data_IF_688747194475
#
_entry.id   IF_688747194475
#
_cell.length_a   1.000
_cell.length_b   1.000
_cell.length_c   1.000
_cell.angle_alpha   90.00
_cell.angle_beta   90.00
_cell.angle_gamma   90.00
#
_symmetry.space_group_name_H-M   'P 1'
#
loop_
_entity.id
_entity.type
_entity.pdbx_description
1 polymer ?
#
# COMPACT_ATOMS: atom_id res chain seq x y z
N UNK A 1 -22.24 12.26 20.22
CA UNK A 1 -22.70 12.10 19.09
C UNK A 1 -21.60 11.04 18.77
N UNK A 2 -22.94 10.23 18.73
CA UNK A 2 -22.24 8.79 18.63
C UNK A 2 -22.04 8.42 16.52
N UNK A 3 -21.06 8.19 16.11
CA UNK A 3 -21.03 8.09 14.91
C UNK A 3 -21.59 6.52 14.39
N UNK A 4 -22.02 6.10 13.46
CA UNK A 4 -22.48 5.07 13.34
C UNK A 4 -21.31 4.02 12.77
N UNK A 5 -21.25 3.09 13.55
CA UNK A 5 -19.99 2.24 13.06
C UNK A 5 -20.83 1.65 11.43
N UNK A 6 -20.90 1.12 10.59
CA UNK A 6 -21.09 0.79 9.21
C UNK A 6 -20.62 -0.37 9.53
N UNK A 7 -21.46 -1.02 9.97
CA UNK A 7 -21.56 -3.12 9.34
C UNK A 7 -21.31 -2.97 8.40
N UNK A 8 -20.54 -3.10 7.51
CA UNK A 8 -20.66 -3.74 6.02
C UNK A 8 -20.75 -5.70 6.40
N UNK A 9 -21.46 -5.86 6.13
CA UNK A 9 -21.83 -7.57 5.62
C UNK A 9 -20.84 -7.75 4.50
N UNK A 10 -19.65 -8.06 4.27
CA UNK A 10 -19.26 -9.12 3.19
C UNK A 10 -19.04 -10.29 3.60
N UNK A 11 -20.45 -10.92 3.35
CA UNK A 11 -20.65 -12.16 2.86
C UNK A 11 -20.24 -12.54 1.29
N UNK A 12 -19.09 -12.54 1.00
CA UNK A 12 -18.48 -13.13 -0.31
C UNK A 12 -17.77 -14.63 -0.20
N UNK A 13 -18.00 -15.13 -0.08
CA UNK A 13 -16.89 -16.21 -0.17
C UNK A 13 -15.80 -16.35 -1.28
N UNK A 14 -14.96 -15.50 -0.94
CA UNK A 14 -13.87 -15.70 -2.03
C UNK A 14 -12.95 -17.25 -1.83
N UNK A 15 -13.50 -17.63 -2.82
CA UNK A 15 -13.46 -18.88 -3.55
C UNK A 15 -11.74 -18.92 -4.01
N UNK A 16 -10.55 -18.93 -3.32
CA UNK A 16 -9.12 -19.66 -3.79
C UNK A 16 -8.47 -20.85 -3.63
N UNK A 17 -8.32 -21.09 -5.25
CA UNK A 17 -7.87 -22.60 -4.82
C UNK A 17 -5.85 -22.18 -4.04
N UNK A 18 -6.00 -22.59 -3.43
CA UNK A 18 -5.07 -22.70 -2.05
C UNK A 18 -5.05 -22.41 -0.53
N UNK A 19 -6.34 -21.90 -0.10
CA UNK A 19 -6.69 -21.59 0.95
C UNK A 19 -7.44 -22.40 1.58
N UNK A 20 -7.30 -23.70 1.81
CA UNK A 20 -8.22 -24.61 2.72
C UNK A 20 -8.86 -24.35 3.86
N UNK A 21 -9.78 -24.22 4.15
CA UNK A 21 -10.54 -23.07 5.18
C UNK A 21 -11.11 -21.98 4.49
N UNK A 22 -12.42 -21.70 4.44
CA UNK A 22 -12.75 -20.64 4.32
C UNK A 22 -12.84 -19.89 5.41
N UNK A 23 -11.98 -18.27 5.37
CA UNK A 23 -12.09 -17.77 6.90
C UNK A 23 -13.24 -16.84 6.64
N UNK A 24 -14.60 -17.31 7.57
CA UNK A 24 -15.56 -16.69 7.80
C UNK A 24 -14.92 -15.14 8.98
N UNK A 25 -15.43 -13.99 8.40
CA UNK A 25 -15.23 -12.77 8.85
C UNK A 25 -16.16 -12.24 9.63
N UNK A 26 -15.59 -12.43 10.80
CA UNK A 26 -17.07 -12.03 11.70
C UNK A 26 -16.66 -11.68 12.54
N UNK A 27 -16.54 -10.33 12.12
CA UNK A 27 -16.14 -8.77 12.65
C UNK A 27 -16.91 -7.87 13.80
N UNK A 28 -16.60 -7.62 14.90
CA UNK A 28 -16.84 -7.15 15.86
C UNK A 28 -18.52 -7.15 16.08
N UNK A 29 -19.04 -7.57 17.55
CA UNK A 29 -20.28 -7.65 17.96
C UNK A 29 -20.40 -8.33 18.84
N UNK A 30 -21.28 -7.63 19.94
CA UNK A 30 -21.44 -8.32 21.92
C UNK A 30 -22.68 -9.48 21.49
N UNK A 31 -23.38 -9.78 20.00
CA UNK A 31 -24.35 -10.48 19.36
C UNK A 31 -24.06 -11.79 18.91
N UNK A 32 -24.74 -12.44 19.53
CA UNK A 32 -24.52 -13.87 18.81
C UNK A 32 -23.94 -14.16 17.14
N UNK A 33 -23.06 -14.94 16.69
CA UNK A 33 -23.14 -15.00 15.59
C UNK A 33 -24.60 -15.09 14.57
N UNK A 34 -24.95 -14.92 13.83
CA UNK A 34 -25.89 -15.37 12.31
C UNK A 34 -25.61 -16.16 12.22
N UNK A 35 -24.90 -16.86 11.49
CA UNK A 35 -24.15 -18.01 10.79
C UNK A 35 -23.34 -18.70 11.77
N UNK A 36 -23.98 -19.94 12.50
CA UNK A 36 -22.86 -21.33 12.51
C UNK A 36 -22.82 -22.60 11.63
N UNK A 37 -21.21 -22.74 12.19
CA UNK A 37 -21.15 -24.13 11.41
C UNK A 37 -21.70 -25.35 12.23
N UNK A 38 -22.53 -25.65 11.16
CA UNK A 38 -23.01 -27.21 12.32
C UNK A 38 -22.69 -28.62 11.81
N UNK A 39 -21.92 -28.94 10.45
CA UNK A 39 -21.21 -29.97 9.89
C UNK A 39 -19.97 -29.50 9.31
N UNK A 40 -18.80 -29.82 9.45
CA UNK A 40 -17.94 -29.93 9.00
C UNK A 40 -17.72 -30.23 7.99
N UNK A 41 -16.65 -29.58 7.02
CA UNK A 41 -16.22 -30.36 5.20
C UNK A 41 -15.52 -31.30 5.65
N UNK A 42 -15.74 -32.39 4.81
CA UNK A 42 -14.76 -33.52 4.33
C UNK A 42 -16.00 -34.67 4.33
N UNK A 43 -15.93 -35.69 3.71
CA UNK A 43 -16.22 -37.11 3.57
C UNK A 43 -16.72 -37.84 4.47
N UNK A 44 -15.42 -37.39 5.74
CA UNK A 44 -15.81 -38.92 7.05
C UNK A 44 -15.36 -37.35 7.64
N UNK A 45 -15.99 -36.96 8.64
CA UNK A 45 -16.35 -36.10 9.93
C UNK A 45 -16.09 -37.58 11.27
N UNK A 46 -14.80 -36.92 12.13
CA UNK A 46 -14.56 -37.71 13.22
C UNK A 46 -15.53 -36.96 14.56
N UNK A 47 -16.41 -37.24 15.51
CA UNK A 47 -16.35 -36.60 16.88
C UNK A 47 -15.32 -36.81 17.49
N UNK A 48 -15.53 -35.90 18.75
CA UNK A 48 -14.97 -36.15 19.84
C UNK A 48 -14.97 -36.95 20.61
N UNK A 49 -16.11 -37.54 20.56
CA UNK A 49 -16.35 -39.06 21.32
C UNK A 49 -16.00 -39.96 20.10
N UNK A 50 -14.94 -39.69 19.44
CA UNK A 50 -14.65 -41.42 18.53
C UNK A 50 -15.92 -41.68 17.37
N UNK A 51 -17.21 -41.33 17.46
CA UNK A 51 -17.79 -41.63 16.43
C UNK A 51 -17.46 -41.17 15.17
N UNK A 52 -17.89 -41.82 13.93
CA UNK A 52 -17.81 -41.60 12.80
C UNK A 52 -19.09 -41.12 11.56
N UNK A 53 -19.12 -39.99 11.08
CA UNK A 53 -20.28 -39.18 10.57
C UNK A 53 -20.17 -39.28 8.70
N UNK A 54 -20.48 -40.00 7.87
CA UNK A 54 -19.94 -39.49 6.48
C UNK A 54 -21.13 -38.56 5.84
N UNK A 55 -20.21 -38.01 5.50
CA UNK A 55 -20.54 -36.17 4.78
C UNK A 55 -20.99 -36.98 3.47
N UNK A 56 -21.24 -37.38 2.55
CA UNK A 56 -21.21 -37.98 1.08
C UNK A 56 -22.28 -36.77 0.63
N UNK A 57 -23.44 -36.46 0.90
CA UNK A 57 -23.78 -35.70 -0.04
C UNK A 57 -24.75 -34.78 0.93
N UNK A 58 -23.40 -33.68 1.35
CA UNK A 58 -24.11 -32.33 2.20
C UNK A 58 -24.98 -31.15 1.63
N UNK A 59 -25.56 -31.29 0.07
CA UNK A 59 -26.30 -30.80 -0.56
C UNK A 59 -27.70 -31.62 -0.61
N UNK A 60 -28.20 -32.42 -0.39
CA UNK A 60 -28.94 -33.49 0.06
C UNK A 60 -29.24 -33.33 1.17
N UNK A 61 -28.56 -32.95 2.45
CA UNK A 61 -28.76 -32.82 3.97
C UNK A 61 -29.74 -31.24 3.64
N UNK A 62 -29.28 -30.13 2.73
CA UNK A 62 -29.37 -28.80 3.03
C UNK A 62 -30.83 -28.56 2.22
N UNK A 63 -30.89 -29.82 0.76
CA UNK A 63 -32.16 -29.85 0.24
C UNK A 63 -33.31 -30.51 1.21
N UNK A 64 -32.96 -31.83 1.96
CA UNK A 64 -33.92 -31.93 2.94
C UNK A 64 -34.75 -31.29 3.62
N UNK A 65 -33.61 -30.05 4.32
CA UNK A 65 -34.33 -29.00 5.32
C UNK A 65 -35.05 -27.99 4.29
N UNK A 66 -34.66 -27.91 3.47
CA UNK A 66 -35.71 -27.02 2.31
C UNK A 66 -36.88 -27.47 2.13
N UNK A 67 -36.85 -28.75 1.83
CA UNK A 67 -37.99 -29.56 1.60
C UNK A 67 -38.96 -29.93 2.41
N UNK A 68 -38.39 -29.79 4.05
CA UNK A 68 -39.36 -29.66 5.43
C UNK A 68 -40.07 -28.64 5.21
N UNK A 69 -39.25 -27.46 5.21
CA UNK A 69 -39.98 -26.10 5.40
C UNK A 69 -40.04 -25.67 6.72
N UNK A 70 -40.36 -26.25 7.75
CA UNK A 70 -39.66 -26.36 9.23
C UNK A 70 -38.35 -25.65 9.63
N UNK A 71 -38.68 -24.81 10.48
CA UNK A 71 -36.98 -24.56 11.08
C UNK A 71 -36.85 -25.31 12.43
N UNK A 72 -35.53 -25.55 12.82
CA UNK A 72 -35.15 -26.39 13.58
C UNK A 72 -34.79 -25.97 14.69
N UNK A 73 -35.29 -26.18 15.68
CA UNK A 73 -34.65 -25.81 17.24
C UNK A 73 -33.51 -25.67 17.64
N UNK A 74 -33.02 -24.57 18.26
CA UNK A 74 -31.28 -24.70 18.52
C UNK A 74 -31.94 -24.68 20.41
N UNK A 75 -31.69 -26.17 21.36
CA UNK A 75 -31.77 -26.15 22.81
C UNK A 75 -30.42 -25.69 23.26
N UNK A 76 -30.84 -25.85 24.79
CA UNK A 76 -29.87 -26.14 25.74
C UNK A 76 -29.66 -27.59 25.87
N UNK A 77 -28.49 -28.29 25.64
CA UNK A 77 -28.00 -29.23 25.95
C UNK A 77 -28.48 -30.51 25.97
N UNK A 78 -29.46 -30.38 24.52
CA UNK A 78 -30.12 -31.58 23.56
C UNK A 78 -31.35 -31.28 24.07
N UNK A 79 -32.08 -30.60 25.09
CA UNK A 79 -33.08 -31.14 26.07
C UNK A 79 -34.22 -31.42 24.99
N UNK A 80 -34.15 -31.27 24.41
CA UNK A 80 -35.39 -31.35 22.91
C UNK A 80 -35.12 -33.32 22.59
N UNK A 81 -34.06 -33.90 22.89
CA UNK A 81 -33.84 -34.83 22.54
C UNK A 81 -34.15 -36.05 23.92
N UNK A 82 -34.06 -35.07 24.96
CA UNK A 82 -33.75 -35.86 26.61
C UNK A 82 -34.64 -35.19 27.57
N UNK A 83 -35.14 -34.03 27.65
CA UNK A 83 -36.44 -33.72 28.41
C UNK A 83 -37.72 -33.59 27.51
N UNK A 84 -37.92 -33.03 26.33
CA UNK A 84 -39.25 -33.08 25.56
C UNK A 84 -39.74 -34.33 25.50
N UNK A 85 -39.41 -35.63 25.32
CA UNK A 85 -39.60 -36.50 25.47
C UNK A 85 -40.79 -37.14 26.71
N UNK A 86 -39.98 -37.02 28.05
CA UNK A 86 -40.63 -37.12 28.95
C UNK A 86 -41.63 -36.08 29.62
N UNK A 87 -41.84 -35.02 28.15
CA UNK A 87 -43.00 -33.98 29.09
C UNK A 87 -42.51 -32.52 29.84
N UNK A 88 -41.15 -32.79 29.78
CA UNK A 88 -40.29 -31.54 30.91
C UNK A 88 -40.25 -30.59 29.41
N UNK A 89 -39.71 -28.85 30.17
CA UNK A 89 -39.52 -28.50 29.46
C UNK A 89 -38.43 -28.39 28.63
N UNK A 90 -38.69 -28.25 27.32
CA UNK A 90 -37.00 -27.72 26.48
C UNK A 90 -37.61 -26.60 25.22
N UNK A 91 -37.06 -25.37 25.99
CA UNK A 91 -37.39 -24.02 25.39
C UNK A 91 -35.85 -23.83 24.33
N UNK A 92 -36.07 -23.41 23.27
CA UNK A 92 -35.42 -23.19 22.23
C UNK A 92 -34.78 -21.52 22.93
N UNK A 93 -33.15 -22.00 22.46
CA UNK A 93 -32.38 -20.77 22.70
C UNK A 93 -32.26 -20.11 20.95
N UNK A 94 -32.61 -21.14 20.39
CA UNK A 94 -32.41 -20.19 18.90
C UNK A 94 -33.12 -21.06 17.99
N UNK A 95 -33.29 -20.44 16.54
CA UNK A 95 -34.15 -21.25 15.85
C UNK A 95 -33.27 -21.32 13.76
N UNK A 96 -32.83 -22.14 13.82
CA UNK A 96 -32.02 -22.81 12.53
C UNK A 96 -33.00 -22.38 11.10
N UNK A 97 -33.30 -20.93 10.83
CA UNK A 97 -34.33 -20.60 9.44
C UNK A 97 -33.89 -20.79 8.16
N UNK A 98 -32.56 -21.36 8.06
CA UNK A 98 -31.63 -21.68 6.92
C UNK A 98 -30.54 -22.29 6.79
N UNK A 99 -30.16 -23.33 5.88
CA UNK A 99 -29.14 -23.92 5.52
C UNK A 99 -28.57 -23.74 4.40
N UNK A 100 -26.91 -23.71 4.52
CA UNK A 100 -26.27 -23.36 3.10
C UNK A 100 -24.83 -24.28 3.49
N UNK A 101 -24.52 -24.59 1.74
CA UNK A 101 -23.51 -25.20 1.81
C UNK A 101 -22.25 -24.50 1.53
N UNK A 102 -21.80 -24.11 2.34
CA UNK A 102 -20.25 -22.94 2.30
C UNK A 102 -19.03 -24.17 1.82
N UNK A 103 -17.98 -24.29 0.83
CA UNK A 103 -17.22 -25.27 0.73
C UNK A 103 -17.05 -26.36 1.42
N UNK A 104 -18.35 -27.03 1.24
CA UNK A 104 -18.18 -28.39 2.02
C UNK A 104 -18.73 -29.04 2.89
N UNK A 105 -18.85 -27.19 4.14
CA UNK A 105 -19.13 -27.04 5.16
C UNK A 105 -20.78 -26.76 5.38
N UNK A 106 -21.92 -27.73 6.00
CA UNK A 106 -22.90 -27.58 6.11
C UNK A 106 -22.82 -26.19 6.97
N UNK A 107 -23.71 -24.99 7.11
CA UNK A 107 -23.57 -24.03 7.69
C UNK A 107 -25.16 -23.58 8.40
N UNK A 108 -25.52 -23.34 8.99
CA UNK A 108 -27.18 -22.57 9.44
C UNK A 108 -27.30 -21.13 9.72
N UNK A 109 -28.49 -20.24 9.25
CA UNK A 109 -28.64 -18.97 9.63
C UNK A 109 -29.58 -19.42 11.17
N UNK A 110 -29.25 -18.67 12.10
CA UNK A 110 -30.07 -18.75 13.44
C UNK A 110 -30.27 -17.01 13.67
N UNK A 111 -31.91 -17.39 14.00
CA UNK A 111 -32.52 -16.64 14.89
C UNK A 111 -32.77 -17.07 16.13
N UNK A 112 -31.71 -16.14 17.04
CA UNK A 112 -31.45 -16.23 18.38
C UNK A 112 -32.68 -15.92 19.02
N UNK A 113 -33.46 -16.54 20.37
CA UNK A 113 -34.14 -15.93 21.30
C UNK A 113 -33.28 -15.12 22.06
N UNK A 114 -33.94 -14.07 23.05
CA UNK A 114 -33.32 -13.25 24.20
C UNK A 114 -32.51 -14.58 25.33
N UNK A 115 -32.62 -15.67 25.79
CA UNK A 115 -32.09 -16.29 26.59
C UNK A 115 -30.97 -16.90 25.70
N UNK A 116 -31.24 -17.46 24.41
CA UNK A 116 -30.13 -18.26 23.80
C UNK A 116 -29.11 -17.10 23.69
N UNK A 117 -29.27 -15.92 23.20
CA UNK A 117 -28.45 -14.83 22.88
C UNK A 117 -27.68 -14.07 24.66
N UNK A 118 -28.37 -13.94 25.42
CA UNK A 118 -27.63 -14.00 27.04
C UNK A 118 -26.84 -15.05 27.58
N UNK A 119 -27.33 -16.57 26.99
CA UNK A 119 -26.79 -17.50 27.37
C UNK A 119 -25.25 -17.38 26.70
N UNK A 120 -24.94 -17.23 25.05
CA UNK A 120 -23.89 -17.10 24.75
C UNK A 120 -22.86 -16.04 24.80
N UNK A 121 -23.50 -14.63 25.41
CA UNK A 121 -22.59 -13.43 26.03
C UNK A 121 -21.99 -13.55 27.33
N UNK A 122 -22.97 -14.43 28.27
CA UNK A 122 -22.43 -14.23 29.83
C UNK A 122 -21.54 -16.33 29.68
N UNK A 123 -21.51 -16.42 28.07
CA UNK A 123 -20.33 -17.93 27.86
C UNK A 123 -20.68 -18.98 28.73
N UNK A 124 -22.36 -18.90 29.38
CA UNK A 124 -22.56 -20.00 30.57
C UNK A 124 -22.56 -21.14 29.04
N UNK A 125 -23.28 -21.09 27.77
CA UNK A 125 -22.51 -22.15 26.52
C UNK A 125 -21.87 -21.74 25.50
N UNK A 126 -20.91 -22.20 25.20
CA UNK A 126 -19.62 -21.73 24.18
C UNK A 126 -19.58 -22.20 22.71
N UNK A 127 -20.51 -23.10 22.58
CA UNK A 127 -20.15 -24.54 21.14
C UNK A 127 -21.96 -24.53 21.40
N UNK A 128 -21.75 -25.20 19.61
CA UNK A 128 -22.90 -26.08 19.31
C UNK A 128 -22.40 -26.87 18.91
N UNK A 129 -23.68 -28.12 19.00
CA UNK A 129 -23.39 -29.41 18.53
C UNK A 129 -24.68 -29.97 17.94
N UNK A 130 -24.46 -30.20 16.60
CA UNK A 130 -25.92 -30.57 15.58
C UNK A 130 -26.27 -31.64 16.23
N UNK A 131 -27.73 -32.30 16.24
CA UNK A 131 -28.65 -33.60 16.39
C UNK A 131 -28.51 -34.17 14.99
N UNK A 132 -27.72 -35.15 14.34
CA UNK A 132 -27.60 -35.64 13.29
C UNK A 132 -28.49 -36.93 13.35
N UNK A 133 -29.51 -37.28 11.73
CA UNK A 133 -30.26 -38.20 11.61
C UNK A 133 -28.86 -39.08 10.56
N UNK A 134 -28.75 -40.53 10.78
CA UNK A 134 -28.05 -41.22 10.07
C UNK A 134 -28.46 -42.39 9.99
N UNK A 135 -28.01 -42.90 8.47
CA UNK A 135 -27.95 -44.20 8.49
C UNK A 135 -27.49 -45.16 9.13
N UNK A 136 -27.57 -46.75 9.22
CA UNK A 136 -26.81 -47.25 9.39
C UNK A 136 -25.70 -47.63 9.65
N UNK A 137 -24.81 -47.08 8.16
CA UNK A 137 -23.15 -46.87 7.87
C UNK A 137 -22.98 -45.64 8.55
N UNK A 138 -23.83 -45.00 9.12
CA UNK A 138 -23.10 -43.72 9.91
C UNK A 138 -23.19 -42.18 8.50
N UNK A 139 -24.09 -42.80 7.26
CA UNK A 139 -24.08 -41.58 6.58
C UNK A 139 -24.94 -40.37 7.12
N UNK A 140 -25.00 -39.26 6.79
CA UNK A 140 -25.71 -38.02 7.67
C UNK A 140 -26.92 -37.66 6.14
N UNK A 141 -27.86 -38.13 6.79
CA UNK A 141 -29.23 -37.77 5.85
C UNK A 141 -29.96 -36.33 6.12
N UNK A 142 -30.00 -35.95 7.54
CA UNK A 142 -30.44 -34.64 8.27
C UNK A 142 -29.88 -34.60 9.07
N UNK A 143 -30.05 -32.55 9.26
CA UNK A 143 -30.15 -32.05 10.87
C UNK A 143 -31.53 -32.04 11.51
N UNK A 144 -31.93 -32.76 12.98
CA UNK A 144 -33.14 -32.15 13.45
C UNK A 144 -32.93 -30.91 14.52
N UNK A 145 -31.69 -30.87 14.52
CA UNK A 145 -31.84 -29.49 15.59
C UNK A 145 -30.29 -29.54 15.76
N UNK A 146 -29.92 -28.81 17.18
CA UNK A 146 -28.78 -28.76 17.63
C UNK A 146 -28.59 -28.20 18.97
N UNK A 147 -28.20 -28.27 19.44
CA UNK A 147 -27.87 -28.34 21.37
C UNK A 147 -26.54 -26.79 21.51
N UNK A 148 -26.76 -25.64 22.50
CA UNK A 148 -25.90 -25.14 23.21
C UNK A 148 -25.36 -25.87 23.99
N UNK A 149 -23.84 -26.22 23.86
CA UNK A 149 -23.35 -27.09 25.12
C UNK A 149 -21.88 -26.68 25.13
N UNK A 150 -21.13 -27.18 26.42
CA UNK A 150 -20.01 -26.69 26.74
C UNK A 150 -19.01 -28.08 25.93
N UNK A 151 -19.51 -28.74 26.04
CA UNK A 151 -19.02 -30.30 25.02
C UNK A 151 -19.35 -30.65 23.49
N UNK A 152 -19.23 -29.69 22.48
CA UNK A 152 -19.78 -30.23 21.25
C UNK A 152 -18.69 -31.56 20.84
N UNK A 153 -20.05 -32.15 19.92
CA UNK A 153 -18.92 -33.41 19.46
C UNK A 153 -18.29 -33.14 18.17
N UNK A 154 -18.75 -31.92 17.48
CA UNK A 154 -17.16 -31.50 16.32
C UNK A 154 -16.84 -30.72 16.99
N UNK A 155 -15.20 -30.40 16.44
CA UNK A 155 -14.29 -29.51 16.75
C UNK A 155 -14.62 -28.44 15.98
N UNK A 156 -15.48 -27.61 16.23
CA UNK A 156 -16.13 -26.39 15.40
C UNK A 156 -15.03 -25.45 16.45
N UNK A 157 -15.11 -23.71 16.01
CA UNK A 157 -15.00 -22.43 16.34
C UNK A 157 -16.15 -22.33 17.84
N UNK A 158 -15.52 -21.49 18.67
CA UNK A 158 -16.35 -21.34 19.73
C UNK A 158 -17.66 -20.40 18.93
N UNK A 159 -19.36 -20.31 19.29
CA UNK A 159 -20.07 -19.53 19.13
C UNK A 159 -19.43 -18.02 19.39
N UNK A 160 -19.23 -17.80 20.68
CA UNK A 160 -18.78 -16.61 21.11
C UNK A 160 -16.79 -16.74 20.93
N UNK A 161 -16.13 -17.25 19.97
CA UNK A 161 -14.62 -17.25 19.67
C UNK A 161 -14.42 -15.67 18.93
N UNK A 162 -14.26 -14.73 19.49
CA UNK A 162 -13.60 -13.49 18.39
C UNK A 162 -12.42 -14.13 17.36
N UNK A 163 -12.69 -15.14 16.51
CA UNK A 163 -11.92 -16.04 15.94
C UNK A 163 -11.80 -15.88 14.35
N UNK A 164 -11.43 -15.00 13.45
CA UNK A 164 -10.76 -15.17 12.90
C UNK A 164 -9.98 -13.71 13.70
N UNK A 165 -8.53 -14.02 14.67
CA UNK A 165 -7.77 -12.77 14.47
C UNK A 165 -7.74 -11.32 13.58
N UNK A 166 -7.86 -10.38 13.64
CA UNK A 166 -7.22 -9.33 13.13
C UNK A 166 -5.82 -9.68 12.51
N UNK A 167 -5.31 -9.91 13.64
CA UNK A 167 -3.86 -10.17 13.16
C UNK A 167 -3.62 -11.71 11.77
N UNK A 168 -4.64 -12.51 12.32
CA UNK A 168 -4.65 -13.75 10.84
C UNK A 168 -5.26 -12.95 9.40
N UNK A 169 -5.77 -12.16 9.44
CA UNK A 169 -6.54 -11.52 8.37
C UNK A 169 -5.08 -10.92 7.76
N UNK A 170 -4.26 -10.00 8.76
CA UNK A 170 -3.44 -8.92 8.23
C UNK A 170 -2.11 -9.74 7.96
N UNK A 171 -2.13 -11.11 8.74
CA UNK A 171 -0.73 -11.83 8.05
C UNK A 171 -1.16 -12.36 6.81
N UNK A 172 -2.63 -12.91 6.43
CA UNK A 172 -3.03 -13.17 4.97
C UNK A 172 -3.05 -12.06 3.94
N UNK A 173 -2.91 -10.96 4.24
CA UNK A 173 -3.24 -9.75 3.59
C UNK A 173 -1.54 -9.20 3.63
N UNK A 174 -0.53 -9.63 4.23
CA UNK A 174 0.62 -9.10 4.25
C UNK A 174 0.84 -7.88 4.97
N UNK A 175 0.14 -7.39 5.47
CA UNK A 175 0.20 -6.26 6.81
C UNK A 175 0.54 -6.77 8.29
N UNK A 176 1.15 -5.62 8.17
CA UNK A 176 2.00 -5.50 10.32
C UNK A 176 0.92 -5.87 10.88
N UNK A 177 1.23 -6.70 11.98
CA UNK A 177 0.11 -7.20 13.18
C UNK A 177 -0.59 -5.87 14.08
N UNK A 178 0.03 -4.41 13.65
CA UNK A 178 -0.51 -3.54 14.26
C UNK A 178 -1.17 -2.76 13.26
N UNK A 179 -1.48 -2.99 12.31
CA UNK A 179 -2.33 -2.45 10.90
C UNK A 179 -3.68 -2.64 11.30
N UNK A 180 -4.29 -1.19 11.09
CA UNK A 180 -5.51 -0.89 11.84
C UNK A 180 -6.59 -1.48 10.44
N UNK A 181 -8.47 -1.75 11.14
CA UNK A 181 -8.77 -2.01 10.21
C UNK A 181 -9.03 -1.24 8.66
N UNK A 182 -8.91 0.20 8.87
CA UNK A 182 -8.98 0.97 7.77
C UNK A 182 -8.28 0.47 7.06
N UNK A 183 -6.36 -0.22 7.37
CA UNK A 183 -5.68 -0.63 6.26
C UNK A 183 -5.79 -2.02 6.04
N UNK A 184 -6.95 -2.97 6.70
CA UNK A 184 -7.17 -3.87 6.21
C UNK A 184 -8.25 -3.85 5.02
N UNK A 185 -9.24 -3.15 4.94
CA UNK A 185 -10.30 -2.76 4.32
C UNK A 185 -9.22 -2.37 3.24
N UNK A 186 -9.09 -1.73 2.75
CA UNK A 186 -8.06 -0.85 2.24
C UNK A 186 -6.65 -1.87 1.22
N UNK A 187 -6.47 -2.69 1.98
CA UNK A 187 -5.77 -4.05 1.33
C UNK A 187 -7.05 -5.06 0.38
N UNK A 188 -8.01 -5.34 1.36
CA UNK A 188 -9.34 -6.21 0.50
C UNK A 188 -9.74 -5.67 -0.62
N UNK A 189 -10.33 -4.10 -0.80
CA UNK A 189 -10.74 -3.66 -1.99
C UNK A 189 -9.71 -3.60 -3.00
N UNK A 190 -8.23 -3.61 -2.99
CA UNK A 190 -6.79 -3.89 -3.94
C UNK A 190 -6.98 -4.91 -4.43
N UNK A 191 -7.40 -5.83 -3.72
CA UNK A 191 -7.34 -7.58 -4.09
C UNK A 191 -8.59 -7.22 -4.93
N UNK A 192 -9.82 -7.17 -4.66
CA UNK A 192 -10.91 -7.00 -4.99
C UNK A 192 -10.71 -6.79 -6.69
N UNK A 193 -10.32 -4.90 -6.63
CA UNK A 193 -9.68 -4.76 -7.74
C UNK A 193 -9.07 -5.71 -8.78
N UNK A 194 -8.06 -6.18 -8.59
CA UNK A 194 -7.21 -6.85 -9.26
C UNK A 194 -8.02 -8.00 -9.64
N UNK A 195 -8.92 -8.74 -8.79
CA UNK A 195 -9.25 -10.05 -9.32
C UNK A 195 -10.48 -9.73 -9.81
N UNK A 196 -11.26 -8.27 -10.22
CA UNK A 196 -12.51 -8.06 -10.87
C UNK A 196 -11.38 -7.31 -12.46
N UNK A 197 -10.21 -6.89 -12.27
CA UNK A 197 -9.70 -6.96 -13.37
C UNK A 197 -9.21 -7.92 -14.54
N UNK A 198 -8.60 -9.17 -13.46
CA UNK A 198 -8.39 -10.71 -13.80
C UNK A 198 -9.30 -11.46 -14.19
N UNK A 199 -10.38 -11.78 -13.70
CA UNK A 199 -11.64 -11.70 -14.78
C UNK A 199 -12.05 -11.02 -15.41
N UNK A 200 -11.87 -9.91 -16.02
CA UNK A 200 -12.25 -9.29 -16.23
C UNK A 200 -11.50 -9.53 -18.14
N UNK A 201 -10.28 -10.30 -17.84
CA UNK A 201 -9.39 -10.45 -18.87
C UNK A 201 -8.56 -9.55 -19.62
N UNK A 202 -8.60 -8.57 -18.48
CA UNK A 202 -7.67 -7.01 -18.14
C UNK A 202 -6.38 -7.54 -17.37
N UNK A 203 -5.63 -8.67 -17.98
CA UNK A 203 -4.07 -8.79 -17.01
C UNK A 203 -3.62 -7.23 -16.52
N UNK A 204 -3.72 -7.08 -15.51
CA UNK A 204 -2.83 -5.91 -14.79
C UNK A 204 -1.61 -6.34 -14.66
N UNK A 205 -1.07 -5.39 -15.51
CA UNK A 205 0.62 -5.55 -15.45
C UNK A 205 1.10 -5.61 -14.19
N UNK A 206 0.55 -5.30 -12.92
CA UNK A 206 0.83 -5.10 -11.56
C UNK A 206 1.04 -6.24 -10.97
N UNK A 207 0.27 -7.77 -11.44
CA UNK A 207 0.64 -8.75 -11.52
C UNK A 207 1.40 -9.94 -11.86
N UNK A 208 2.05 -9.60 -13.52
CA UNK A 208 2.70 -10.10 -13.86
C UNK A 208 4.22 -9.76 -14.20
N UNK A 209 4.44 -8.42 -13.71
CA UNK A 209 6.10 -8.41 -14.01
C UNK A 209 6.05 -8.64 -12.22
N UNK A 210 7.32 -9.62 -12.12
CA UNK A 210 8.44 -9.82 -10.75
C UNK A 210 8.21 -8.80 -10.27
N UNK A 211 7.84 -7.74 -9.31
CA UNK A 211 7.92 -7.21 -8.19
C UNK A 211 9.40 -6.48 -8.43
N UNK A 212 10.60 -7.24 -7.88
CA UNK A 212 11.93 -7.39 -8.33
C UNK A 212 12.59 -7.01 -9.64
N UNK A 213 12.24 -7.28 -10.36
CA UNK A 213 12.74 -6.63 -11.77
C UNK A 213 12.46 -5.59 -12.33
N UNK A 214 11.08 -5.28 -12.07
CA UNK A 214 10.41 -3.93 -12.29
C UNK A 214 11.09 -2.77 -11.09
N UNK A 215 11.45 -3.00 -9.62
CA UNK A 215 11.77 -2.05 -8.70
C UNK A 215 13.55 -2.25 -9.57
N UNK A 216 14.19 -3.46 -9.70
CA UNK A 216 15.28 -3.60 -10.43
C UNK A 216 15.20 -2.09 -11.62
N UNK A 217 14.81 -2.14 -12.82
CA UNK A 217 14.08 -1.74 -13.95
C UNK A 217 13.96 0.02 -13.32
N UNK A 218 13.41 0.32 -12.49
CA UNK A 218 13.14 1.64 -12.18
C UNK A 218 14.29 2.28 -11.81
N UNK A 219 15.21 1.72 -10.63
CA UNK A 219 15.95 2.08 -10.44
C UNK A 219 17.05 2.51 -11.06
N UNK A 220 17.55 1.53 -12.18
CA UNK A 220 18.50 1.68 -13.52
C UNK A 220 17.61 2.73 -14.09
N UNK A 221 17.03 3.03 -14.51
CA UNK A 221 16.41 4.10 -15.22
C UNK A 221 16.21 5.37 -14.51
N UNK A 222 16.30 5.18 -13.11
CA UNK A 222 16.25 6.36 -12.00
C UNK A 222 17.90 6.76 -12.26
N UNK A 223 18.65 5.76 -11.95
CA UNK A 223 20.19 5.89 -12.02
C UNK A 223 21.03 6.68 -13.47
N UNK A 224 20.18 6.12 -14.41
CA UNK A 224 20.40 6.31 -15.74
C UNK A 224 20.00 8.12 -16.06
N UNK A 225 18.35 8.12 -15.64
CA UNK A 225 18.48 9.57 -15.80
C UNK A 225 19.16 10.52 -15.25
N UNK A 226 19.81 10.60 -13.78
CA UNK A 226 20.52 11.17 -13.09
C UNK A 226 22.23 11.45 -13.48
N UNK A 227 22.39 10.05 -14.20
CA UNK A 227 23.90 10.18 -14.80
C UNK A 227 23.60 10.96 -16.13
N UNK A 228 22.84 10.91 -16.52
CA UNK A 228 22.44 11.92 -18.24
C UNK A 228 22.52 12.86 -17.76
N UNK A 229 21.53 13.21 -16.60
CA UNK A 229 22.19 15.15 -16.25
C UNK A 229 23.07 15.20 -15.72
N UNK A 230 24.08 14.84 -15.05
CA UNK A 230 24.90 14.98 -14.21
C UNK A 230 25.95 15.25 -15.60
N UNK A 231 26.05 14.18 -16.48
CA UNK A 231 26.62 14.35 -17.94
C UNK A 231 26.61 15.38 -18.63
N UNK A 232 25.22 16.13 -18.68
CA UNK A 232 24.73 17.13 -19.37
C UNK A 232 25.33 18.47 -18.44
N UNK A 233 25.30 18.22 -17.50
CA UNK A 233 25.56 19.41 -16.57
C UNK A 233 26.93 19.71 -16.52
N UNK A 234 27.91 18.26 -16.88
CA UNK A 234 29.60 18.50 -16.74
C UNK A 234 29.98 19.17 -18.36
N UNK A 235 29.03 18.13 -19.43
CA UNK A 235 29.15 18.91 -20.81
C UNK A 235 29.17 20.38 -20.64
N UNK A 236 28.01 20.72 -20.40
CA UNK A 236 27.99 22.50 -20.20
C UNK A 236 28.99 23.44 -19.79
N UNK A 237 29.45 22.66 -18.39
CA UNK A 237 30.22 23.41 -17.70
C UNK A 237 31.49 23.53 -18.52
N UNK A 238 31.79 22.49 -19.05
CA UNK A 238 33.51 22.50 -19.68
C UNK A 238 32.98 23.23 -21.06
N UNK A 239 32.12 23.17 -21.52
CA UNK A 239 32.07 24.21 -23.00
C UNK A 239 31.78 25.41 -22.34
N UNK A 240 31.41 25.99 -21.39
CA UNK A 240 31.09 27.20 -21.03
C UNK A 240 32.48 27.48 -20.66
N UNK A 241 33.33 26.65 -19.64
CA UNK A 241 34.68 27.23 -19.68
C UNK A 241 35.34 27.34 -20.81
N UNK A 242 35.29 26.28 -21.58
CA UNK A 242 36.31 26.87 -22.53
C UNK A 242 35.55 28.08 -23.90
N UNK A 243 34.39 28.41 -23.97
CA UNK A 243 33.90 29.38 -24.49
C UNK A 243 34.22 31.01 -23.36
N UNK A 244 34.20 30.86 -22.52
CA UNK A 244 34.87 31.80 -21.32
C UNK A 244 36.28 31.97 -21.18
N UNK A 245 37.20 31.15 -21.56
CA UNK A 245 38.27 31.32 -21.59
C UNK A 245 38.74 31.83 -22.65
N UNK A 246 38.11 31.19 -24.30
CA UNK A 246 38.50 31.55 -25.70
C UNK A 246 37.95 33.24 -25.57
N UNK A 247 37.38 33.50 -24.82
CA UNK A 247 36.74 34.98 -24.91
C UNK A 247 37.43 35.92 -24.22
N UNK A 248 38.03 35.28 -23.64
CA UNK A 248 39.33 36.24 -22.77
C UNK A 248 40.31 36.48 -23.42
N UNK A 249 41.10 34.68 -24.02
CA UNK A 249 42.26 35.58 -24.73
C UNK A 249 42.09 36.41 -25.89
N UNK A 250 40.86 35.89 -26.38
CA UNK A 250 40.22 37.01 -27.88
C UNK A 250 40.10 38.26 -27.05
N UNK A 251 39.98 38.87 -26.20
CA UNK A 251 39.59 40.28 -25.74
C UNK A 251 38.94 40.48 -25.84
N UNK A 252 37.37 39.60 -25.99
CA UNK A 252 36.02 39.71 -25.87
C UNK A 252 35.35 40.04 -24.54
N UNK A 253 35.60 39.43 -23.14
CA UNK A 253 35.87 39.98 -21.93
C UNK A 253 36.42 40.23 -21.05
N UNK A 254 36.38 41.25 -19.99
CA UNK A 254 37.08 41.16 -19.03
C UNK A 254 37.28 40.43 -18.16
N UNK A 255 38.38 39.73 -17.20
CA UNK A 255 38.36 39.82 -16.14
C UNK A 255 37.51 39.39 -15.14
N UNK A 256 37.10 40.98 -14.71
CA UNK A 256 36.08 41.51 -13.95
C UNK A 256 34.31 41.21 -14.53
N UNK A 257 34.40 40.50 -15.44
CA UNK A 257 33.31 40.23 -16.27
C UNK A 257 33.15 38.65 -16.57
N UNK A 258 33.91 37.83 -16.12
CA UNK A 258 33.73 36.68 -15.96
C UNK A 258 32.81 36.06 -15.49
N UNK A 259 32.53 36.02 -14.38
CA UNK A 259 31.50 35.82 -13.08
C UNK A 259 30.24 35.85 -13.74
N UNK A 260 30.36 37.24 -14.12
CA UNK A 260 28.57 37.20 -14.44
C UNK A 260 28.34 35.97 -16.09
N UNK A 261 29.59 35.97 -16.96
CA UNK A 261 29.17 35.25 -18.01
C UNK A 261 29.14 33.91 -17.67
N UNK A 262 29.62 33.14 -16.67
CA UNK A 262 30.12 32.38 -15.99
C UNK A 262 28.24 31.69 -14.84
N UNK A 263 27.96 32.93 -14.80
CA UNK A 263 26.45 33.03 -14.00
C UNK A 263 25.43 33.07 -14.95
N UNK A 264 25.44 33.80 -16.21
CA UNK A 264 24.40 33.91 -17.75
C UNK A 264 24.37 32.46 -18.15
N UNK A 265 25.32 31.63 -18.24
CA UNK A 265 25.16 29.89 -19.01
C UNK A 265 24.81 29.35 -17.84
N UNK A 266 24.04 29.99 -17.15
CA UNK A 266 23.35 28.29 -16.22
C UNK A 266 22.45 27.30 -16.80
N UNK A 267 21.92 27.81 -17.69
CA UNK A 267 21.03 26.93 -18.51
C UNK A 267 21.78 27.62 -20.00
N UNK A 268 21.06 26.14 -20.89
CA UNK A 268 21.21 26.33 -22.04
C UNK A 268 20.78 27.38 -23.08
N UNK A 269 20.27 27.97 -22.46
CA UNK A 269 19.50 29.52 -23.46
C UNK A 269 20.64 30.45 -23.00
N UNK A 270 20.53 30.34 -21.85
CA UNK A 270 22.25 31.44 -21.49
C UNK A 270 23.46 31.11 -22.13
N UNK A 271 23.65 29.72 -22.16
CA UNK A 271 24.99 29.23 -23.73
C UNK A 271 24.84 30.07 -24.60
N UNK A 272 23.73 30.05 -25.35
CA UNK A 272 23.34 30.40 -26.75
C UNK A 272 23.23 32.03 -26.89
N UNK A 273 22.90 32.45 -25.42
CA UNK A 273 23.08 34.23 -25.89
C UNK A 273 24.46 34.68 -25.47
N UNK A 274 25.13 33.75 -24.75
CA UNK A 274 26.55 33.90 -24.55
C UNK A 274 27.37 34.04 -26.52
N UNK A 275 27.09 32.26 -27.01
CA UNK A 275 27.48 32.34 -28.18
C UNK A 275 26.93 33.56 -29.30
N UNK A 276 25.76 33.95 -29.08
CA UNK A 276 25.76 34.91 -29.99
C UNK A 276 25.88 36.60 -29.46
N UNK A 277 26.58 36.36 -28.14
CA UNK A 277 27.62 37.96 -27.69
C UNK A 277 28.70 37.95 -28.55
N UNK A 278 29.34 36.55 -28.29
CA UNK A 278 30.78 36.42 -28.56
C UNK A 278 30.63 36.61 -30.22
N UNK A 279 30.08 36.46 -31.11
CA UNK A 279 29.67 36.74 -32.75
C UNK A 279 29.36 38.58 -33.02
N UNK A 280 28.58 39.07 -32.19
CA UNK A 280 28.82 40.24 -32.28
C UNK A 280 29.70 41.56 -31.51
N UNK A 281 30.35 41.11 -30.56
CA UNK A 281 31.53 41.71 -29.48
C UNK A 281 32.66 41.63 -30.46
N UNK A 282 33.11 42.90 -30.30
CA UNK A 282 34.71 44.00 -30.71
C UNK A 282 35.33 43.36 -29.96
N UNK A 283 36.49 42.81 -30.44
CA UNK A 283 37.43 42.42 -29.68
C UNK A 283 38.23 43.95 -28.71
N UNK A 284 38.28 44.32 -27.98
CA UNK A 284 38.68 45.29 -26.72
C UNK A 284 40.51 45.26 -26.37
N UNK A 285 40.75 44.18 -26.47
CA UNK A 285 42.27 44.45 -26.42
C UNK A 285 43.27 43.61 -26.93
N UNK A 286 44.49 44.01 -27.84
CA UNK A 286 44.90 43.94 -28.91
C UNK A 286 46.16 42.77 -28.35
N UNK A 287 46.66 42.51 -27.41
CA UNK A 287 48.06 41.85 -26.87
C UNK A 287 48.02 41.19 -25.67
N UNK A 288 48.43 40.42 -25.78
CA UNK A 288 48.21 39.34 -24.06
C UNK A 288 48.89 39.84 -23.00
N UNK A 289 49.65 40.73 -23.43
CA UNK A 289 50.28 41.36 -22.27
C UNK A 289 49.76 43.29 -21.36
N UNK A 290 48.30 43.30 -21.70
CA UNK A 290 47.40 43.64 -20.94
C UNK A 290 46.85 42.95 -19.90
N UNK A 291 46.36 41.86 -20.30
CA UNK A 291 46.09 40.58 -19.33
C UNK A 291 46.68 40.40 -17.92
N UNK A 292 48.06 40.87 -18.20
CA UNK A 292 48.84 39.98 -17.31
C UNK A 292 49.64 41.57 -16.06
N UNK A 293 48.44 42.62 -16.44
CA UNK A 293 49.21 43.93 -16.05
C UNK A 293 47.91 44.14 -15.02
N UNK A 294 46.66 43.34 -15.21
CA UNK A 294 45.46 43.42 -14.46
C UNK A 294 45.20 42.37 -13.16
N UNK A 295 46.34 41.86 -13.23
CA UNK A 295 46.36 41.16 -11.81
C UNK A 295 46.84 41.63 -11.03
N UNK A 296 47.50 42.73 -11.02
CA UNK A 296 47.99 43.93 -9.81
C UNK A 296 47.19 44.69 -9.15
N UNK A 297 46.26 44.63 -8.78
CA UNK A 297 45.44 45.37 -7.98
C UNK A 297 45.51 46.74 -7.26
N UNK A 298 46.83 47.12 -7.25
CA UNK A 298 47.03 47.89 -6.36
C UNK A 298 48.01 48.93 -7.28
N UNK A 299 48.14 49.43 -8.61
CA UNK A 299 48.69 50.32 -9.22
C UNK A 299 47.75 51.34 -10.32
N UNK A 300 47.66 52.32 -10.03
CA UNK A 300 47.17 52.94 -11.07
C UNK A 300 47.71 52.95 -12.27
N UNK A 301 47.23 52.50 -12.97
CA UNK A 301 48.04 52.02 -14.59
C UNK A 301 47.37 53.08 -15.44
N UNK A 302 48.33 54.03 -15.69
CA UNK A 302 48.20 55.19 -16.82
C UNK A 302 47.41 54.70 -18.21
N UNK A 303 45.90 55.30 -18.66
CA UNK A 303 45.59 54.85 -20.01
C UNK A 303 46.34 56.24 -21.34
N UNK A 304 46.09 55.30 -22.27
CA UNK A 304 46.78 55.88 -23.34
C UNK A 304 47.24 57.29 -24.06
N UNK A 305 45.41 58.09 -23.64
CA UNK A 305 45.61 59.42 -23.20
C UNK A 305 46.31 60.20 -22.13
N UNK A 306 45.92 59.26 -21.04
CA UNK A 306 47.09 60.06 -19.92
C UNK A 306 48.25 60.02 -20.04
N UNK A 307 49.19 58.87 -20.40
CA UNK A 307 50.50 59.38 -21.35
C UNK A 307 51.01 59.75 -22.50
N UNK A 308 50.24 60.05 -23.00
CA UNK A 308 50.16 60.95 -24.44
C UNK A 308 49.73 62.77 -23.37
N UNK A 309 49.01 62.84 -22.31
CA UNK A 309 49.24 64.21 -21.83
C UNK A 309 50.34 64.11 -21.05
N UNK A 310 51.00 63.20 -19.97
CA UNK A 310 51.98 63.31 -19.53
C UNK A 310 53.35 63.54 -20.55
N UNK A 311 53.16 63.40 -21.52
CA UNK A 311 53.94 63.46 -22.69
C UNK A 311 54.40 65.02 -23.33
N UNK A 312 52.87 65.16 -23.35
CA UNK A 312 52.88 66.75 -24.02
C UNK A 312 53.41 67.53 -22.84
N UNK A 313 53.15 67.39 -21.56
CA UNK A 313 53.05 68.17 -20.08
C UNK A 313 54.90 68.30 -19.89
N UNK A 314 55.80 67.24 -20.51
CA UNK A 314 56.81 66.95 -20.18
C UNK A 314 57.10 66.15 -18.66
N UNK A 315 55.87 65.92 -18.20
CA UNK A 315 56.14 65.15 -17.01
C UNK A 315 56.76 63.55 -17.18
N UNK A 316 57.22 62.91 -15.99
CA UNK A 316 57.75 61.58 -15.79
C UNK A 316 55.79 60.76 -15.73
N UNK A 317 56.05 60.05 -16.46
CA UNK A 317 54.49 59.56 -16.38
C UNK A 317 54.39 58.54 -14.84
N UNK A 318 55.63 58.39 -14.06
CA UNK A 318 55.43 57.88 -13.04
C UNK A 318 54.36 58.90 -11.85
N UNK A 319 55.42 59.94 -11.81
CA UNK A 319 54.69 61.38 -11.02
C UNK A 319 53.57 61.71 -11.59
N UNK A 320 53.31 61.43 -13.06
CA UNK A 320 51.60 62.03 -13.45
C UNK A 320 50.78 60.98 -12.82
N UNK A 321 50.89 59.44 -12.80
CA UNK A 321 50.24 58.69 -11.56
C UNK A 321 50.01 59.15 -10.40
N UNK A 322 51.28 59.35 -9.67
CA UNK A 322 51.02 59.87 -8.31
C UNK A 322 50.39 60.95 -8.04
N UNK A 323 50.18 61.77 -9.68
CA UNK A 323 49.36 63.31 -8.66
C UNK A 323 47.68 62.67 -8.95
N UNK A 324 47.07 61.79 -10.23
CA UNK A 324 46.34 61.64 -10.03
C UNK A 324 45.61 61.17 -9.26
N UNK A 325 46.02 59.81 -8.58
CA UNK A 325 45.87 59.05 -7.47
C UNK A 325 45.88 60.28 -6.40
N UNK A 326 46.37 61.20 -5.89
CA UNK A 326 46.25 62.08 -4.85
C UNK A 326 45.17 62.99 -5.43
N UNK A 327 44.97 63.23 -6.24
CA UNK A 327 43.46 63.84 -6.85
C UNK A 327 42.43 63.04 -6.64
N UNK A 328 42.38 61.72 -6.44
CA UNK A 328 40.69 61.27 -6.54
C UNK A 328 40.57 60.96 -4.84
N UNK A 329 41.89 61.20 -3.99
CA UNK A 329 41.60 61.33 -2.50
C UNK A 329 40.92 62.13 -1.73
N UNK A 330 40.42 63.45 -2.22
CA UNK A 330 40.19 64.63 -1.97
C UNK A 330 38.70 64.70 -2.76
#
# INVERSE_FOLDING_TARGET
MNSPTQTLSLNAALDLPGLGAGVALNFEGDAPPEWVQLVPAGEKVVGNDSRVFLNRDPQGVVDVFKARGLDLPIDINHAEFHRAPRGEEAPAAGWIKELELRAGAIWGRVEWTPSGAAALNAKSYRYISPALITDKAGAVLSIAGAGLVNRPNFVMPALNSHGASMKNLLAKLGLAETATENDAIAAVETLQTSLNAAKAGQVSLALYVPRADYDVALNRAKAAETALETHRSNERAAKVASLVDGALKAGKITPATKDFYVRLCSNDEGVKQFEGFLAAAPSFFTSVVDLAQQQDANKVALNADQLAAAKVMGIDPKKFAEHLAAQTTA
#
